data_IF_899947771669
#
_entry.id   IF_899947771669
#
_cell.length_a   1.000
_cell.length_b   1.000
_cell.length_c   1.000
_cell.angle_alpha   90.00
_cell.angle_beta   90.00
_cell.angle_gamma   90.00
#
_symmetry.space_group_name_H-M   'P 1'
#
loop_
_entity.id
_entity.type
_entity.pdbx_description
1 polymer ?
#
# COMPACT_ATOMS: atom_id res chain seq x y z
N UNK A 1 42.98 22.56 -47.24
CA UNK A 1 42.23 23.71 -48.05
C UNK A 1 40.77 23.90 -47.95
N UNK A 2 41.02 25.14 -47.45
CA UNK A 2 39.92 26.56 -47.18
C UNK A 2 39.10 26.62 -46.26
N UNK A 3 39.54 27.39 -45.37
CA UNK A 3 38.22 28.58 -44.70
C UNK A 3 37.40 28.85 -45.06
N UNK A 4 36.09 29.06 -44.52
CA UNK A 4 35.81 30.58 -44.67
C UNK A 4 35.14 30.77 -42.99
N UNK A 5 34.90 31.53 -42.65
CA UNK A 5 34.44 32.24 -41.57
C UNK A 5 33.10 33.43 -41.74
N UNK A 6 31.92 33.27 -41.26
CA UNK A 6 31.31 34.64 -40.66
C UNK A 6 30.46 34.40 -39.76
N UNK A 7 30.66 34.66 -38.59
CA UNK A 7 29.82 35.15 -37.56
C UNK A 7 28.93 36.07 -37.46
N UNK A 8 27.65 36.53 -36.51
CA UNK A 8 27.81 37.30 -35.16
C UNK A 8 26.33 37.22 -34.13
N UNK A 9 26.69 37.63 -33.12
CA UNK A 9 25.48 38.39 -32.44
C UNK A 9 24.00 37.88 -32.53
N UNK A 10 23.23 38.01 -31.84
CA UNK A 10 23.02 38.73 -30.54
C UNK A 10 22.24 37.66 -29.46
N UNK A 11 22.55 37.98 -28.42
CA UNK A 11 22.17 37.84 -27.23
C UNK A 11 21.11 39.00 -26.78
N UNK A 12 19.62 38.18 -25.89
CA UNK A 12 18.76 38.94 -25.28
C UNK A 12 18.46 38.01 -24.07
N UNK A 13 18.74 38.80 -22.97
CA UNK A 13 18.79 38.30 -21.51
C UNK A 13 17.47 39.64 -20.92
N UNK A 14 16.10 39.21 -21.07
CA UNK A 14 15.24 39.76 -19.68
C UNK A 14 15.92 39.51 -18.38
N UNK A 15 16.76 40.32 -17.56
CA UNK A 15 16.21 40.57 -16.02
C UNK A 15 15.41 40.86 -16.08
N UNK A 16 14.48 41.12 -14.96
CA UNK A 16 13.56 41.73 -14.22
C UNK A 16 14.19 41.39 -12.62
N UNK A 17 14.56 42.51 -12.68
CA UNK A 17 14.96 42.64 -11.16
C UNK A 17 13.86 44.07 -10.52
N UNK A 18 13.02 43.77 -9.59
CA UNK A 18 12.56 45.01 -8.49
C UNK A 18 13.20 44.73 -7.46
N UNK A 19 13.81 46.10 -6.98
CA UNK A 19 14.79 46.25 -5.88
C UNK A 19 13.85 46.70 -4.79
N UNK A 20 14.85 46.83 -3.44
CA UNK A 20 14.11 47.66 -2.36
C UNK A 20 13.38 47.15 -1.28
N UNK A 21 13.50 47.31 -0.01
CA UNK A 21 14.84 47.35 0.89
C UNK A 21 15.48 47.00 2.05
N UNK A 22 16.29 47.05 2.97
CA UNK A 22 17.08 46.88 3.88
C UNK A 22 16.05 47.18 4.91
N UNK A 23 15.95 46.61 6.71
CA UNK A 23 16.86 46.39 8.00
C UNK A 23 16.96 45.79 8.81
N UNK A 24 17.51 45.16 9.26
CA UNK A 24 18.21 44.86 10.36
C UNK A 24 17.41 44.90 11.80
N UNK A 25 17.18 43.46 12.55
CA UNK A 25 17.20 43.59 13.88
C UNK A 25 16.17 43.33 15.02
N UNK A 26 16.15 42.43 16.12
CA UNK A 26 15.42 42.04 17.58
C UNK A 26 14.26 41.37 17.62
N UNK A 27 14.01 40.48 17.92
CA UNK A 27 13.96 39.61 19.03
C UNK A 27 12.00 40.17 19.50
N UNK A 28 11.36 38.80 19.58
CA UNK A 28 10.28 39.16 20.71
C UNK A 28 9.38 38.11 20.02
N UNK A 29 9.12 36.58 20.72
CA UNK A 29 8.01 35.64 20.48
C UNK A 29 6.34 36.18 20.25
N UNK A 30 5.93 35.42 19.30
CA UNK A 30 4.40 35.63 19.24
C UNK A 30 4.52 33.82 18.42
N UNK A 31 3.86 32.99 19.00
CA UNK A 31 3.52 31.43 18.22
C UNK A 31 2.58 32.16 17.27
N UNK A 32 2.49 31.85 15.97
CA UNK A 32 1.90 31.82 15.24
C UNK A 32 1.29 30.68 14.01
N UNK A 33 0.63 29.80 14.79
CA UNK A 33 0.28 28.58 14.17
C UNK A 33 -0.22 28.95 12.49
N UNK A 34 0.93 28.07 11.98
CA UNK A 34 0.80 27.53 10.32
C UNK A 34 -0.23 26.48 10.33
N UNK A 35 -1.58 26.79 10.16
CA UNK A 35 -2.97 25.83 9.90
C UNK A 35 -2.28 25.25 8.60
N UNK A 36 -1.64 24.34 8.88
CA UNK A 36 -1.39 23.31 8.01
C UNK A 36 -3.01 22.94 7.41
N UNK A 37 -3.65 22.91 6.92
CA UNK A 37 -4.93 22.71 6.09
C UNK A 37 -4.74 21.34 5.77
N UNK A 38 -5.11 20.40 6.89
CA UNK A 38 -5.29 18.97 6.53
C UNK A 38 -6.40 18.89 6.14
N UNK A 39 -6.16 19.01 4.66
CA UNK A 39 -7.69 18.13 3.77
C UNK A 39 -7.63 16.88 4.20
N UNK A 40 -7.83 16.64 5.70
CA UNK A 40 -7.82 15.46 5.97
C UNK A 40 -9.04 14.76 5.40
N UNK A 41 -8.45 13.51 3.84
CA UNK A 41 -9.54 12.28 4.09
C UNK A 41 -9.46 11.50 5.13
N UNK A 42 -10.90 10.83 5.77
CA UNK A 42 -10.88 9.94 6.79
C UNK A 42 -9.74 8.90 6.92
N UNK A 43 -8.95 9.24 7.77
CA UNK A 43 -7.78 7.84 8.11
C UNK A 43 -8.79 6.74 8.57
N UNK A 44 -8.35 5.17 8.22
CA UNK A 44 -8.71 4.08 8.36
C UNK A 44 -8.63 3.44 9.76
N UNK A 45 -9.19 2.80 10.25
CA UNK A 45 -9.16 2.22 11.80
C UNK A 45 -9.63 0.84 11.08
N UNK A 46 -9.08 -0.43 11.80
CA UNK A 46 -8.92 -1.74 11.94
C UNK A 46 -10.20 -1.80 11.32
N UNK A 47 -11.44 -1.40 12.26
CA UNK A 47 -12.93 -1.74 11.87
C UNK A 47 -13.87 -1.28 10.16
N UNK A 48 -12.16 -0.50 10.17
CA UNK A 48 -12.98 -0.97 8.37
C UNK A 48 -12.80 -1.82 7.23
N UNK A 49 -11.53 -2.66 8.05
CA UNK A 49 -11.10 -3.75 6.97
C UNK A 49 -11.40 -5.38 8.07
N UNK A 50 -12.43 -5.19 9.03
CA UNK A 50 -12.60 -6.30 9.92
C UNK A 50 -14.26 -6.92 8.77
N UNK A 51 -14.09 -8.27 8.50
CA UNK A 51 -15.23 -9.08 8.11
C UNK A 51 -14.57 -9.82 7.08
N UNK A 52 -15.34 -10.89 6.20
CA UNK A 52 -15.11 -11.96 5.41
C UNK A 52 -15.14 -11.15 4.24
N UNK A 53 -13.72 -11.37 3.71
CA UNK A 53 -14.03 -11.77 1.79
C UNK A 53 -14.32 -12.74 1.28
N UNK A 54 -14.50 -12.39 0.46
CA UNK A 54 -14.19 -13.49 -0.87
C UNK A 54 -14.33 -13.63 -2.05
N UNK A 55 -12.80 -14.42 -2.98
CA UNK A 55 -12.93 -14.10 -4.61
C UNK A 55 -13.33 -15.91 -4.75
N UNK A 56 -14.05 -15.42 -5.86
CA UNK A 56 -14.96 -16.40 -6.36
C UNK A 56 -16.45 -16.40 -5.57
N UNK A 57 -17.04 -17.84 -5.74
CA UNK A 57 -18.44 -17.75 -5.12
C UNK A 57 -18.56 -19.31 -4.19
N UNK A 58 -18.71 -19.23 -3.61
CA UNK A 58 -18.89 -20.87 -2.13
C UNK A 58 -20.16 -21.91 -3.30
N UNK A 59 -21.67 -20.85 -3.40
CA UNK A 59 -22.51 -21.64 -3.60
C UNK A 59 -22.41 -22.15 -5.17
N UNK A 60 -22.76 -23.11 -5.53
CA UNK A 60 -22.52 -23.56 -7.19
C UNK A 60 -21.26 -23.16 -8.04
N UNK A 61 -19.89 -22.20 -7.48
CA UNK A 61 -18.90 -22.12 -7.88
C UNK A 61 -18.05 -23.20 -7.79
N UNK A 62 -17.11 -23.11 -9.06
CA UNK A 62 -16.11 -24.00 -8.71
C UNK A 62 -14.77 -23.71 -8.37
N UNK A 63 -14.49 -22.85 -7.46
CA UNK A 63 -13.10 -22.31 -6.86
C UNK A 63 -13.65 -21.10 -6.16
N UNK A 64 -13.39 -20.85 -4.81
CA UNK A 64 -13.24 -19.95 -3.57
C UNK A 64 -11.87 -20.15 -2.89
N UNK A 65 -11.63 -18.43 -2.50
CA UNK A 65 -11.08 -18.42 -1.28
C UNK A 65 -11.37 -17.15 -0.57
N UNK A 66 -11.57 -17.44 0.73
CA UNK A 66 -12.43 -16.21 1.68
C UNK A 66 -11.21 -15.95 2.49
N UNK A 67 -11.14 -15.17 2.84
CA UNK A 67 -10.33 -14.09 3.63
C UNK A 67 -11.28 -13.56 5.23
N UNK A 68 -10.78 -13.67 5.97
CA UNK A 68 -11.85 -13.31 7.23
C UNK A 68 -10.45 -12.45 7.94
N UNK A 69 -11.07 -11.01 8.01
CA UNK A 69 -10.23 -10.15 8.94
C UNK A 69 -10.70 -9.88 10.52
N UNK A 70 -10.37 -9.65 11.63
CA UNK A 70 -10.50 -10.21 13.15
C UNK A 70 -10.01 -9.25 13.77
N UNK A 71 -10.38 -8.44 14.54
CA UNK A 71 -9.61 -7.40 15.31
C UNK A 71 -9.40 -7.88 16.34
N UNK A 72 -8.26 -8.04 16.74
CA UNK A 72 -7.69 -8.54 18.00
C UNK A 72 -7.67 -7.73 19.45
N UNK A 73 -8.44 -6.68 19.34
CA UNK A 73 -8.88 -5.40 20.68
C UNK A 73 -7.42 -5.10 21.24
N UNK A 74 -6.45 -5.21 20.70
CA UNK A 74 -5.07 -4.45 20.86
C UNK A 74 -4.31 -3.75 20.44
N UNK A 75 -4.36 -2.52 20.05
CA UNK A 75 -4.21 -1.70 19.17
C UNK A 75 -3.56 -1.85 17.90
N UNK A 76 -4.69 -1.45 16.99
CA UNK A 76 -3.58 -1.13 14.89
C UNK A 76 -3.66 -2.70 14.46
N UNK A 77 -4.11 -3.78 15.69
CA UNK A 77 -3.54 -5.39 15.46
C UNK A 77 -5.16 -5.96 14.81
N UNK A 78 -5.04 -6.74 13.95
CA UNK A 78 -5.95 -7.90 13.70
C UNK A 78 -4.98 -9.06 13.24
N UNK A 79 -6.34 -10.24 13.25
CA UNK A 79 -5.97 -11.64 12.91
C UNK A 79 -6.32 -11.63 11.48
N UNK A 80 -5.99 -12.02 10.29
CA UNK A 80 -6.47 -12.25 9.17
C UNK A 80 -5.85 -13.76 9.06
N UNK A 81 -7.21 -14.54 8.63
CA UNK A 81 -7.21 -16.22 8.21
C UNK A 81 -7.42 -16.30 6.96
N UNK A 82 -7.36 -16.88 6.13
CA UNK A 82 -7.31 -17.55 4.57
C UNK A 82 -7.42 -19.02 4.84
N UNK A 83 -8.91 -19.16 4.24
CA UNK A 83 -9.03 -20.53 3.84
C UNK A 83 -9.55 -20.72 2.21
N UNK A 84 -9.58 -21.61 1.59
CA UNK A 84 -10.30 -22.16 0.45
C UNK A 84 -11.34 -23.29 0.20
N UNK A 85 -11.83 -23.52 -0.71
CA UNK A 85 -12.62 -24.79 -1.32
C UNK A 85 -11.83 -25.59 -0.92
N UNK A 86 -11.81 -27.02 -0.40
CA UNK A 86 -11.03 -28.11 0.21
C UNK A 86 -11.84 -28.99 -1.49
N UNK A 87 -10.56 -29.48 -2.01
CA UNK A 87 -10.85 -30.48 -2.76
C UNK A 87 -9.57 -31.44 -2.49
N UNK A 88 -10.64 -33.10 -2.63
CA UNK A 88 -9.90 -33.90 -2.19
C UNK A 88 -9.11 -34.31 -0.74
N UNK A 89 -9.78 -33.98 0.34
CA UNK A 89 -9.18 -33.67 1.42
C UNK A 89 -7.94 -32.54 1.56
N UNK A 90 -7.79 -31.55 0.90
CA UNK A 90 -6.65 -30.53 0.67
C UNK A 90 -7.24 -29.65 0.33
N UNK A 91 -7.09 -28.18 1.40
CA UNK A 91 -7.35 -27.03 1.31
C UNK A 91 -6.50 -26.83 0.13
N UNK A 92 -6.94 -25.77 -0.60
CA UNK A 92 -5.96 -24.61 -1.64
C UNK A 92 -5.07 -23.90 -1.23
N UNK A 93 -5.90 -23.14 -0.55
CA UNK A 93 -4.88 -21.90 0.28
C UNK A 93 -5.39 -21.92 1.76
N UNK A 94 -4.25 -21.90 2.34
CA UNK A 94 -4.21 -21.49 3.96
C UNK A 94 -3.30 -20.36 4.40
N UNK A 95 -3.73 -19.39 5.12
CA UNK A 95 -2.74 -18.54 5.66
C UNK A 95 -3.29 -18.09 6.91
N UNK A 96 -2.48 -17.75 7.90
CA UNK A 96 -3.41 -17.54 9.65
C UNK A 96 -1.67 -16.81 10.00
N UNK A 97 -2.20 -15.29 10.08
CA UNK A 97 -0.96 -14.48 10.70
C UNK A 97 -1.56 -13.07 11.40
N UNK A 98 -0.93 -12.49 12.06
CA UNK A 98 -1.28 -10.94 12.21
C UNK A 98 -0.99 -9.89 11.54
N UNK A 99 -1.94 -9.14 11.56
CA UNK A 99 -1.60 -7.70 10.72
C UNK A 99 -1.93 -6.75 11.51
N UNK A 100 -0.61 -5.18 11.45
CA UNK A 100 -0.48 -4.29 11.75
C UNK A 100 -1.22 -3.19 10.94
N UNK A 101 -2.16 -2.93 11.09
CA UNK A 101 -2.77 -1.29 10.64
C UNK A 101 -1.75 -0.15 10.39
N UNK A 102 -1.03 0.26 9.25
CA UNK A 102 -0.05 1.62 8.89
C UNK A 102 -0.64 2.44 8.16
N UNK A 103 -0.80 3.78 8.27
CA UNK A 103 -1.19 4.66 7.08
C UNK A 103 -2.22 3.81 5.78
N UNK A 104 -3.59 3.44 6.24
CA UNK A 104 -4.53 2.80 5.71
C UNK A 104 -4.15 1.39 4.84
N UNK A 105 -3.49 0.91 5.75
CA UNK A 105 -2.82 -0.34 4.68
C UNK A 105 -2.47 -1.59 6.20
N UNK A 106 -2.93 -2.48 5.99
CA UNK A 106 -2.49 -4.02 7.12
C UNK A 106 -1.15 -4.05 6.12
N UNK A 107 -0.34 -4.31 7.18
CA UNK A 107 1.17 -4.74 7.01
C UNK A 107 1.07 -6.52 7.63
N UNK A 108 1.34 -7.25 6.82
CA UNK A 108 1.88 -8.44 7.76
C UNK A 108 3.23 -8.86 7.59
N UNK A 109 3.94 -8.68 8.21
CA UNK A 109 5.59 -9.62 8.04
C UNK A 109 5.22 -11.35 8.10
N UNK A 110 5.92 -11.45 7.14
CA UNK A 110 5.94 -12.90 7.23
C UNK A 110 7.64 -13.51 6.53
N UNK A 111 8.07 -15.19 7.52
CA UNK A 111 9.03 -15.66 6.77
C UNK A 111 8.98 -17.02 6.66
N UNK A 112 7.97 -17.75 6.23
CA UNK A 112 7.57 -18.72 5.90
C UNK A 112 7.86 -19.44 4.78
N UNK A 113 8.49 -18.14 4.21
CA UNK A 113 9.79 -18.47 2.63
C UNK A 113 11.13 -18.15 2.74
N UNK A 114 11.93 -18.58 1.95
CA UNK A 114 13.15 -18.27 1.96
C UNK A 114 13.73 -17.05 2.31
N UNK A 115 13.13 -15.77 2.37
CA UNK A 115 13.68 -14.71 2.89
C UNK A 115 12.12 -13.93 3.42
N UNK A 116 12.39 -13.09 4.36
CA UNK A 116 11.05 -12.21 5.08
C UNK A 116 10.75 -11.41 3.71
N UNK A 117 9.10 -11.56 4.06
CA UNK A 117 8.33 -11.03 2.69
C UNK A 117 7.24 -9.60 3.65
N UNK A 118 6.56 -8.72 3.26
CA UNK A 118 5.52 -7.69 3.53
C UNK A 118 4.37 -8.16 3.11
N UNK A 119 3.31 -8.91 3.61
CA UNK A 119 2.33 -8.88 2.53
C UNK A 119 1.26 -7.71 3.25
N UNK A 120 0.87 -7.19 2.10
CA UNK A 120 0.12 -5.67 2.59
C UNK A 120 -1.01 -6.02 2.02
N UNK A 121 -2.80 -5.86 2.74
CA UNK A 121 -3.87 -5.43 2.44
C UNK A 121 -4.23 -4.24 2.54
N UNK A 122 -4.63 -3.27 1.32
CA UNK A 122 -5.46 -2.41 1.24
C UNK A 122 -7.30 -2.15 0.86
N UNK A 123 -8.04 -1.21 1.02
CA UNK A 123 -9.05 -1.32 1.70
C UNK A 123 -9.67 -0.25 0.57
N UNK A 124 -10.69 -0.54 -0.36
CA UNK A 124 -11.55 0.06 -1.33
C UNK A 124 -13.03 0.00 -1.02
N UNK A 125 -13.34 0.63 -0.38
CA UNK A 125 -15.05 0.09 -0.35
C UNK A 125 -15.80 -0.67 0.44
N UNK A 126 -16.24 -1.89 -0.59
CA UNK A 126 -16.37 -3.45 -0.18
C UNK A 126 -15.30 -3.90 -0.55
N UNK A 127 -14.36 -3.78 -1.15
CA UNK A 127 -13.09 -4.58 -1.11
C UNK A 127 -12.09 -4.38 -0.48
N UNK A 128 -11.30 -5.58 -0.72
CA UNK A 128 -9.86 -5.84 -0.41
C UNK A 128 -9.11 -6.46 -1.13
N UNK A 129 -7.89 -5.82 -1.37
CA UNK A 129 -6.79 -6.08 -2.18
C UNK A 129 -5.55 -6.65 -1.46
N UNK A 130 -4.74 -7.99 -1.69
CA UNK A 130 -3.67 -8.51 -0.58
C UNK A 130 -2.83 -8.33 -2.40
N UNK A 131 -1.53 -7.62 -2.06
CA UNK A 131 -0.50 -8.27 -2.26
C UNK A 131 0.50 -8.48 -1.53
N UNK A 132 2.14 -7.81 -1.91
CA UNK A 132 3.21 -7.97 -1.41
C UNK A 132 4.25 -7.36 -1.57
N UNK A 133 4.88 -6.27 -1.07
CA UNK A 133 5.92 -5.11 -1.02
C UNK A 133 7.23 -6.08 -1.52
N UNK A 134 7.59 -6.35 -2.81
CA UNK A 134 8.45 -6.23 -3.89
C UNK A 134 9.52 -5.43 -3.77
N UNK A 135 10.76 -5.98 -2.93
CA UNK A 135 11.98 -5.44 -2.82
C UNK A 135 13.10 -6.01 -3.54
N UNK A 136 12.68 -6.97 -4.05
CA UNK A 136 13.34 -8.19 -5.17
C UNK A 136 12.29 -8.71 -6.14
N UNK A 137 13.03 -9.16 -7.38
CA UNK A 137 11.84 -9.47 -8.79
C UNK A 137 11.81 -11.22 -7.91
N UNK A 138 10.15 -11.19 -7.73
CA UNK A 138 9.20 -12.43 -7.66
C UNK A 138 8.94 -12.23 -6.07
N UNK A 139 9.11 -11.33 -5.26
CA UNK A 139 9.23 -11.58 -3.71
C UNK A 139 7.47 -11.82 -3.82
N UNK A 140 6.95 -10.75 -4.82
CA UNK A 140 5.17 -11.31 -4.76
C UNK A 140 4.97 -12.93 -5.08
N UNK A 141 5.77 -13.90 -5.24
CA UNK A 141 5.46 -15.03 -5.78
C UNK A 141 5.42 -15.86 -4.11
N UNK A 142 5.56 -15.32 -3.02
CA UNK A 142 5.81 -16.00 -1.94
C UNK A 142 4.18 -15.93 -1.49
N UNK A 143 3.01 -15.27 -1.83
CA UNK A 143 1.94 -15.47 -2.00
C UNK A 143 1.07 -16.37 -2.50
N UNK A 144 2.45 -17.44 -3.57
CA UNK A 144 1.62 -18.82 -3.98
C UNK A 144 2.29 -20.21 -3.41
N UNK A 145 3.11 -19.81 -2.68
CA UNK A 145 3.02 -20.83 -1.28
C UNK A 145 1.95 -21.25 -0.25
N UNK A 146 1.45 -20.10 -0.17
CA UNK A 146 0.37 -20.08 0.51
C UNK A 146 -0.55 -20.88 0.15
N UNK A 147 -0.97 -21.33 -1.36
CA UNK A 147 -1.96 -21.71 -2.33
C UNK A 147 -1.67 -23.09 -2.48
N UNK A 148 -0.50 -23.64 -2.34
CA UNK A 148 -0.11 -25.03 -2.95
C UNK A 148 0.56 -24.68 -3.82
N UNK A 149 0.89 -23.99 -4.65
CA UNK A 149 1.37 -23.93 -5.96
C UNK A 149 0.19 -23.73 -6.91
N UNK A 150 -1.01 -24.15 -6.38
CA UNK A 150 -1.93 -23.83 -7.99
C UNK A 150 -2.51 -22.58 -7.96
N UNK A 151 -2.63 -21.41 -7.24
CA UNK A 151 -2.60 -20.21 -7.59
C UNK A 151 -1.71 -19.50 -6.48
N UNK A 152 -2.57 -18.16 -5.84
CA UNK A 152 -1.89 -17.10 -4.97
C UNK A 152 -2.84 -16.55 -4.53
N UNK A 153 -2.39 -16.02 -3.11
CA UNK A 153 -3.45 -14.83 -2.53
C UNK A 153 -3.65 -13.36 -3.17
N UNK A 154 -2.76 -13.37 -4.05
CA UNK A 154 -2.64 -11.70 -4.71
C UNK A 154 -3.90 -12.28 -5.59
N UNK A 155 -4.71 -10.56 -5.27
CA UNK A 155 -6.25 -10.48 -6.03
C UNK A 155 -6.92 -9.61 -5.05
N UNK A 156 -8.28 -9.36 -5.50
CA UNK A 156 -9.17 -8.64 -4.93
C UNK A 156 -10.41 -9.73 -4.20
N UNK A 157 -10.98 -9.43 -3.40
CA UNK A 157 -11.58 -10.26 -2.31
C UNK A 157 -13.14 -8.80 -2.02
N UNK A 158 -13.92 -9.79 -2.55
CA UNK A 158 -15.04 -8.89 -1.67
C UNK A 158 -16.03 -9.09 -0.77
N UNK A 159 -16.14 -8.14 0.15
CA UNK A 159 -16.77 -8.20 1.26
C UNK A 159 -18.43 -9.11 1.46
N UNK A 160 -18.44 -10.04 2.29
CA UNK A 160 -19.99 -10.61 1.90
C UNK A 160 -21.04 -10.00 2.99
#
# INVERSE_FOLDING_TARGET
MNKVIVTSFIAIIFLIACNNQTQEKDKTTSMEETKDVKNSTPQKSINDFVGTYLSGQKEGGNDWVEVKIEDLKNQDSCKITVDSKERNGKKGCTFDKTGILKNDTLFIQTTDWKKPVTVIITRKDTKISIDAIEKEDGDRYVLNYYCNGGGSLIGDYTKQ
#
